data_IF_902881536984
#
_entry.id   IF_902881536984
#
_cell.length_a   1.000
_cell.length_b   1.000
_cell.length_c   1.000
_cell.angle_alpha   90.00
_cell.angle_beta   90.00
_cell.angle_gamma   90.00
#
_symmetry.space_group_name_H-M   'P 1'
#
loop_
_entity.id
_entity.type
_entity.pdbx_description
1 polymer ?
#
# COMPACT_ATOMS: atom_id res chain seq x y z
N UNK A 1 -1.20 46.23 42.02
CA UNK A 1 -0.67 45.80 40.58
C UNK A 1 0.06 44.66 40.62
N UNK A 2 -0.43 43.57 40.49
CA UNK A 2 0.51 41.71 40.52
C UNK A 2 -0.11 41.37 39.27
N UNK A 3 1.19 40.79 38.80
CA UNK A 3 0.99 40.19 37.47
C UNK A 3 1.68 39.05 37.12
N UNK A 4 1.36 38.07 37.33
CA UNK A 4 2.38 36.47 37.79
C UNK A 4 2.57 36.00 36.36
N UNK A 5 3.59 35.36 35.88
CA UNK A 5 4.10 35.49 34.90
C UNK A 5 4.29 33.65 34.36
N UNK A 6 4.64 33.46 33.16
CA UNK A 6 4.04 32.84 32.00
C UNK A 6 3.41 31.34 31.85
N UNK A 7 2.39 31.73 30.94
CA UNK A 7 2.47 30.32 30.56
C UNK A 7 2.82 29.85 29.47
N UNK A 8 3.07 28.60 29.85
CA UNK A 8 3.98 27.77 28.82
C UNK A 8 3.00 26.87 27.75
N UNK A 9 3.65 27.53 26.50
CA UNK A 9 2.86 26.81 25.56
C UNK A 9 3.35 25.51 25.49
N UNK A 10 2.41 24.67 25.43
CA UNK A 10 2.10 23.20 25.42
C UNK A 10 2.67 22.76 24.07
N UNK A 11 3.58 22.22 23.77
CA UNK A 11 4.14 21.37 22.99
C UNK A 11 3.11 20.77 22.29
N UNK A 12 2.22 20.76 20.91
CA UNK A 12 1.25 19.65 20.56
C UNK A 12 2.22 19.05 19.63
N UNK A 13 2.86 17.73 20.17
CA UNK A 13 3.43 16.94 19.26
C UNK A 13 2.33 16.57 18.67
N UNK A 14 2.21 16.66 17.46
CA UNK A 14 0.54 16.37 16.30
C UNK A 14 1.60 15.20 15.49
N UNK A 15 1.38 14.11 16.20
CA UNK A 15 1.14 12.60 15.74
C UNK A 15 0.62 12.73 14.55
N UNK A 16 1.08 13.01 13.24
CA UNK A 16 0.26 13.14 12.08
C UNK A 16 1.25 11.14 12.10
N UNK A 17 1.08 10.39 12.42
CA UNK A 17 1.09 9.05 11.99
C UNK A 17 0.97 8.36 10.70
N UNK A 18 1.67 8.67 9.89
CA UNK A 18 1.50 8.36 8.17
C UNK A 18 1.47 6.59 8.54
N UNK A 19 0.65 5.84 8.51
CA UNK A 19 0.94 4.52 8.38
C UNK A 19 1.08 3.97 7.04
N UNK A 20 2.27 3.02 6.84
CA UNK A 20 3.26 2.94 6.01
C UNK A 20 3.09 1.01 6.14
N UNK A 21 2.73 0.32 4.80
CA UNK A 21 2.89 -1.38 5.05
C UNK A 21 3.46 -1.62 3.95
N UNK A 22 4.58 -2.14 3.90
CA UNK A 22 4.87 -3.09 2.93
C UNK A 22 4.93 -4.73 2.86
N UNK A 23 4.68 -5.45 1.87
CA UNK A 23 4.13 -6.41 1.93
C UNK A 23 5.24 -7.41 0.51
N UNK A 24 5.26 -8.45 0.62
CA UNK A 24 6.47 -9.06 -0.33
C UNK A 24 5.78 -10.85 -0.86
N UNK A 25 5.73 -10.72 -1.81
CA UNK A 25 5.74 -12.50 -2.15
C UNK A 25 6.49 -12.69 -3.02
N UNK A 26 7.67 -13.40 -3.08
CA UNK A 26 8.70 -13.87 -3.80
C UNK A 26 9.48 -12.81 -4.48
N UNK A 27 9.68 -12.59 -5.93
CA UNK A 27 10.22 -11.02 -6.12
C UNK A 27 9.22 -9.69 -6.55
N UNK A 28 7.85 -10.00 -5.65
CA UNK A 28 6.87 -9.05 -5.82
C UNK A 28 6.91 -8.32 -4.24
N UNK A 29 6.58 -6.88 -4.72
CA UNK A 29 6.89 -5.95 -3.20
C UNK A 29 5.89 -4.93 -3.48
N UNK A 30 5.32 -4.86 -2.44
CA UNK A 30 3.84 -3.93 -2.67
C UNK A 30 3.75 -3.22 -1.13
N UNK A 31 4.19 -1.46 -1.54
CA UNK A 31 4.12 -0.29 -0.37
C UNK A 31 2.90 0.89 -0.81
N UNK A 32 2.73 0.65 0.69
CA UNK A 32 1.29 1.57 0.96
C UNK A 32 1.28 2.56 1.71
N UNK A 33 1.02 3.79 1.77
CA UNK A 33 1.39 5.25 2.43
C UNK A 33 -0.46 5.53 2.25
N UNK A 34 -0.50 5.67 4.11
CA UNK A 34 -1.94 6.63 4.05
C UNK A 34 -1.30 8.07 4.20
N UNK A 35 -2.23 8.76 3.27
CA UNK A 35 -1.81 10.00 3.21
C UNK A 35 -3.10 10.46 2.92
N UNK A 36 -3.40 11.71 3.93
CA UNK A 36 -4.72 12.41 4.72
C UNK A 36 -4.78 12.00 6.24
N UNK A 37 -5.13 13.12 6.98
CA UNK A 37 -6.03 12.38 8.15
C UNK A 37 -7.57 12.59 8.08
N UNK A 38 -8.07 13.97 7.29
CA UNK A 38 -9.15 14.14 6.57
C UNK A 38 -10.25 13.73 5.68
N UNK A 39 -9.24 12.94 4.51
CA UNK A 39 -10.12 12.84 3.52
C UNK A 39 -9.38 11.06 2.83
N UNK A 40 -9.18 10.44 3.61
CA UNK A 40 -8.06 8.95 3.74
C UNK A 40 -7.84 8.45 1.88
N UNK A 41 -6.49 9.01 1.65
CA UNK A 41 -6.17 7.94 0.30
C UNK A 41 -4.80 6.99 0.51
N UNK A 42 -4.90 6.25 -0.13
CA UNK A 42 -3.26 5.38 -0.20
C UNK A 42 -2.67 5.30 -1.77
N UNK A 43 -1.65 6.23 -1.41
CA UNK A 43 -0.40 5.92 -2.18
C UNK A 43 0.09 4.49 -2.26
N UNK A 44 -0.11 4.18 -3.48
CA UNK A 44 0.96 2.62 -3.68
C UNK A 44 2.13 2.87 -4.76
N UNK A 45 2.35 1.54 -4.19
CA UNK A 45 4.04 1.28 -5.61
C UNK A 45 3.90 -0.25 -5.21
N UNK A 46 4.37 -0.86 -6.02
CA UNK A 46 4.58 -1.89 -6.92
C UNK A 46 6.03 -1.94 -7.22
N UNK A 47 6.41 -3.08 -6.98
CA UNK A 47 7.68 -3.49 -7.71
C UNK A 47 7.71 -4.81 -8.08
N UNK A 48 8.82 -5.34 -9.31
CA UNK A 48 9.36 -6.68 -9.19
C UNK A 48 10.36 -6.89 -9.64
N UNK A 49 11.23 -7.48 -9.03
CA UNK A 49 12.48 -7.71 -8.76
C UNK A 49 12.93 -6.50 -8.91
N UNK A 50 12.30 -5.40 -7.78
CA UNK A 50 13.12 -4.35 -7.81
C UNK A 50 12.92 -3.42 -8.43
N UNK A 51 12.57 -3.46 -9.73
CA UNK A 51 11.51 -2.63 -10.36
C UNK A 51 10.52 -2.38 -10.46
N UNK A 52 10.55 -0.44 -10.43
CA UNK A 52 8.48 -0.51 -10.16
C UNK A 52 8.16 -0.40 -11.33
N UNK A 53 6.97 -1.03 -11.32
CA UNK A 53 6.20 -1.73 -12.51
C UNK A 53 4.36 -0.74 -12.43
N UNK A 54 4.19 -0.63 -10.98
CA UNK A 54 3.14 0.27 -11.14
C UNK A 54 3.10 1.64 -9.73
N UNK A 55 2.55 2.68 -9.77
CA UNK A 55 2.59 3.49 -8.70
C UNK A 55 1.17 4.12 -8.83
N UNK A 56 0.62 5.03 -8.13
CA UNK A 56 -0.68 5.69 -7.79
C UNK A 56 -1.18 5.89 -6.72
N UNK A 57 -2.57 6.41 -7.16
CA UNK A 57 -3.19 6.68 -5.82
C UNK A 57 -4.46 6.06 -5.38
N UNK A 58 -5.23 5.48 -4.63
CA UNK A 58 -5.93 5.48 -4.29
C UNK A 58 -7.31 6.54 -3.18
N UNK A 59 -8.37 7.11 -3.78
CA UNK A 59 -8.97 8.13 -3.07
C UNK A 59 -10.20 8.55 -3.60
N UNK A 60 -11.15 7.39 -3.54
CA UNK A 60 -12.74 7.34 -3.88
C UNK A 60 -13.63 6.11 -3.20
N UNK A 61 -14.23 6.27 -2.51
CA UNK A 61 -15.29 5.42 -1.55
C UNK A 61 -15.06 4.01 -1.80
N UNK A 62 -14.59 3.36 -3.36
CA UNK A 62 -14.29 2.41 -3.37
C UNK A 62 -13.38 2.19 -4.85
N UNK A 63 -12.34 1.56 -4.35
CA UNK A 63 -11.21 2.28 -5.78
C UNK A 63 -9.91 0.77 -6.01
N UNK A 64 -10.53 -0.14 -6.96
CA UNK A 64 -9.35 -1.19 -8.25
C UNK A 64 -8.79 -0.54 -8.84
N UNK A 65 -7.41 -1.13 -8.81
CA UNK A 65 -6.35 -1.06 -9.38
C UNK A 65 -6.19 -2.31 -9.63
N UNK A 66 -6.33 -3.05 -11.25
CA UNK A 66 -5.75 -3.85 -12.18
C UNK A 66 -4.51 -4.16 -12.46
N UNK A 67 -3.31 -4.69 -12.56
CA UNK A 67 -2.52 -4.51 -13.40
C UNK A 67 -1.65 -5.82 -13.64
N UNK A 68 -1.05 -6.32 -14.76
CA UNK A 68 -0.35 -7.52 -15.06
C UNK A 68 0.98 -7.02 -15.79
N UNK A 69 2.32 -7.33 -14.69
CA UNK A 69 3.89 -7.20 -16.03
C UNK A 69 4.36 -8.43 -15.98
N UNK A 70 5.41 -8.48 -16.30
CA UNK A 70 6.15 -9.86 -16.68
C UNK A 70 7.50 -10.13 -17.43
N UNK A 71 8.19 -10.93 -17.11
CA UNK A 71 9.38 -11.20 -18.42
C UNK A 71 9.25 -12.54 -18.24
N UNK A 72 10.45 -12.93 -19.13
CA UNK A 72 10.38 -14.26 -19.31
C UNK A 72 10.64 -15.20 -18.46
N UNK A 73 10.60 -14.81 -17.03
CA UNK A 73 10.94 -15.91 -15.75
C UNK A 73 9.93 -15.44 -14.67
N UNK A 74 9.01 -14.20 -14.99
CA UNK A 74 8.45 -13.51 -13.81
C UNK A 74 6.59 -13.09 -14.46
N UNK A 75 5.73 -13.52 -13.97
CA UNK A 75 4.84 -12.68 -14.41
C UNK A 75 3.77 -12.46 -13.18
N UNK A 76 3.09 -11.45 -13.09
CA UNK A 76 2.12 -11.15 -11.74
C UNK A 76 0.97 -10.38 -12.81
N UNK A 77 -0.09 -11.23 -12.07
CA UNK A 77 -1.46 -10.56 -12.61
C UNK A 77 -1.97 -10.10 -10.74
N UNK A 78 -2.02 -8.38 -10.85
CA UNK A 78 -2.50 -8.27 -8.95
C UNK A 78 -3.42 -7.30 -9.14
N UNK A 79 -4.31 -7.03 -8.51
CA UNK A 79 -5.16 -6.34 -8.52
C UNK A 79 -5.40 -5.61 -6.50
N UNK A 80 -5.11 -4.48 -6.83
CA UNK A 80 -4.96 -3.42 -5.21
C UNK A 80 -6.68 -2.90 -5.33
N UNK A 81 -7.15 -2.83 -3.96
CA UNK A 81 -8.35 -2.96 -3.58
C UNK A 81 -8.57 -1.91 -2.32
N UNK A 82 -8.81 -0.59 -2.43
CA UNK A 82 -9.43 -0.05 -1.39
C UNK A 82 -10.60 0.01 -1.23
N UNK A 83 -11.37 -0.50 0.25
CA UNK A 83 -12.61 -0.15 0.87
C UNK A 83 -12.18 0.44 1.91
N UNK A 84 -13.05 2.02 1.59
CA UNK A 84 -13.01 3.00 2.93
C UNK A 84 -14.28 3.36 3.70
N UNK A 85 -14.89 2.10 3.46
CA UNK A 85 -16.11 2.23 4.41
C UNK A 85 -15.66 0.66 5.74
N UNK A 86 -14.75 -0.28 5.56
CA UNK A 86 -14.32 -1.13 6.08
C UNK A 86 -12.77 -0.46 6.63
N UNK A 87 -12.30 0.87 5.68
CA UNK A 87 -11.31 1.83 6.18
C UNK A 87 -9.82 0.08 5.92
N UNK A 88 -10.09 -0.41 4.70
CA UNK A 88 -9.25 -1.28 4.44
C UNK A 88 -8.46 -1.57 3.27
N UNK A 89 -7.27 -1.95 3.03
CA UNK A 89 -6.70 -2.22 1.37
C UNK A 89 -6.28 -3.74 1.44
N UNK A 90 -6.70 -4.47 0.28
CA UNK A 90 -6.50 -5.47 -0.04
C UNK A 90 -5.66 -5.54 -1.20
N UNK A 91 -5.18 -6.40 -1.27
CA UNK A 91 -4.42 -7.16 -2.36
C UNK A 91 -4.32 -8.56 -2.53
N UNK A 92 -4.76 -8.53 -4.27
CA UNK A 92 -5.34 -10.41 -4.57
C UNK A 92 -4.42 -10.50 -6.26
N UNK A 93 -4.02 -11.70 -6.58
CA UNK A 93 -3.52 -11.86 -7.65
C UNK A 93 -3.44 -12.92 -8.02
N UNK A 94 -2.23 -13.56 -9.00
CA UNK A 94 -1.88 -14.15 -9.15
C UNK A 94 -0.23 -14.11 -9.17
N UNK A 95 0.82 -14.94 -9.06
CA UNK A 95 2.04 -14.70 -9.23
C UNK A 95 2.70 -15.74 -10.04
N UNK A 96 3.22 -16.09 -11.00
CA UNK A 96 3.80 -17.14 -12.21
C UNK A 96 5.35 -17.01 -11.97
N UNK A 97 5.87 -18.25 -11.87
CA UNK A 97 7.34 -17.99 -12.09
C UNK A 97 8.02 -19.20 -12.79
N UNK A 98 8.79 -18.96 -13.22
CA UNK A 98 9.57 -19.97 -14.32
C UNK A 98 10.55 -21.02 -14.12
N UNK A 99 10.09 -22.07 -13.81
CA UNK A 99 11.05 -23.40 -13.22
C UNK A 99 11.30 -24.31 -14.10
N UNK A 100 12.52 -24.49 -14.84
CA UNK A 100 12.81 -25.21 -15.56
C UNK A 100 12.02 -25.85 -16.66
N UNK A 101 11.82 -24.66 -17.20
CA UNK A 101 11.07 -24.25 -18.90
C UNK A 101 9.62 -24.26 -18.56
N UNK A 102 9.32 -24.39 -17.42
CA UNK A 102 7.20 -24.27 -16.92
C UNK A 102 6.88 -23.78 -15.81
N UNK A 103 6.00 -23.00 -16.36
CA UNK A 103 5.71 -21.68 -15.02
C UNK A 103 4.89 -22.43 -13.99
N UNK A 104 5.23 -22.01 -12.38
CA UNK A 104 4.59 -22.38 -11.46
C UNK A 104 3.67 -20.97 -11.16
N UNK A 105 2.29 -20.91 -10.82
CA UNK A 105 1.55 -19.89 -10.44
C UNK A 105 1.18 -20.11 -8.92
N UNK A 106 1.33 -19.19 -8.56
CA UNK A 106 0.66 -19.32 -7.17
C UNK A 106 -0.26 -17.86 -6.52
N UNK A 107 -1.82 -18.57 -6.47
CA UNK A 107 -2.52 -17.05 -6.20
C UNK A 107 -2.91 -16.83 -4.58
N UNK A 108 -2.64 -15.54 -4.44
CA UNK A 108 -3.02 -15.27 -3.28
C UNK A 108 -3.89 -13.93 -2.98
N UNK A 109 -4.14 -13.51 -1.47
CA UNK A 109 -5.13 -12.44 -1.32
C UNK A 109 -4.91 -11.96 -0.13
N UNK A 110 -4.37 -11.15 0.47
CA UNK A 110 -3.59 -10.27 1.58
C UNK A 110 -4.57 -8.89 2.16
N UNK A 111 -4.83 -8.62 3.05
CA UNK A 111 -5.16 -7.40 3.78
C UNK A 111 -3.84 -7.08 3.92
N UNK A 112 -3.71 -5.61 3.81
CA UNK A 112 -1.99 -4.87 3.76
C UNK A 112 -2.34 -3.94 4.65
N UNK A 113 -2.98 -2.92 4.67
CA UNK A 113 -3.55 -1.86 5.73
C UNK A 113 -4.89 -1.59 6.13
N UNK A 114 -5.25 -1.76 7.40
CA UNK A 114 -6.42 -1.18 8.42
C UNK A 114 -6.55 0.20 9.55
N UNK A 115 -7.24 0.93 8.98
CA UNK A 115 -7.30 2.24 9.97
C UNK A 115 -8.61 2.80 10.11
#
# INVERSE_FOLDING_TARGET
MFKWPPQVSNTTLAFASSQSVRWALGPLMVTLDLFDPDGAGVQYQVTLVGVPVSSGALSTEHARVPGSVGNDWVKVRLELEADFDSRAVLVSGELCLRENGSWRCQTFQRCLLLW
#
